data_IF_641478866691
#
_entry.id   IF_641478866691
#
_cell.length_a   1.000
_cell.length_b   1.000
_cell.length_c   1.000
_cell.angle_alpha   90.00
_cell.angle_beta   90.00
_cell.angle_gamma   90.00
#
_symmetry.space_group_name_H-M   'P 1'
#
loop_
_entity.id
_entity.type
_entity.pdbx_description
1 polymer ?
#
# COMPACT_ATOMS: atom_id res chain seq x y z
N UNK A 1 16.81 -10.47 -3.92
CA UNK A 1 15.49 -11.60 -4.09
C UNK A 1 14.95 -11.39 -5.42
N UNK A 2 14.66 -11.99 -6.36
CA UNK A 2 13.92 -12.21 -7.28
C UNK A 2 12.48 -12.79 -6.37
N UNK A 3 11.52 -12.11 -7.20
CA UNK A 3 9.73 -12.19 -6.65
C UNK A 3 9.42 -13.97 -6.50
N UNK A 4 10.22 -14.96 -6.89
CA UNK A 4 9.78 -16.59 -6.78
C UNK A 4 10.74 -16.60 -5.20
N UNK A 5 12.20 -16.00 -5.27
CA UNK A 5 12.97 -16.15 -3.78
C UNK A 5 12.45 -15.31 -2.69
N UNK A 6 11.45 -14.28 -3.01
CA UNK A 6 10.86 -13.46 -2.02
C UNK A 6 9.59 -14.76 -1.69
N UNK A 7 9.17 -15.48 -2.26
CA UNK A 7 7.61 -15.86 -2.20
C UNK A 7 8.52 -17.18 -1.31
N UNK A 8 9.33 -18.21 -1.77
CA UNK A 8 9.99 -19.14 -0.92
C UNK A 8 10.45 -18.57 0.40
N UNK A 9 11.34 -17.20 0.68
CA UNK A 9 11.91 -16.44 1.91
C UNK A 9 10.49 -16.61 2.80
N UNK A 10 8.72 -16.15 2.23
CA UNK A 10 8.20 -15.98 2.96
C UNK A 10 7.34 -16.54 3.75
N UNK A 11 7.13 -18.20 2.75
CA UNK A 11 7.18 -19.38 3.60
C UNK A 11 8.05 -19.78 4.39
N UNK A 12 9.09 -19.68 4.08
CA UNK A 12 10.70 -20.09 5.45
C UNK A 12 10.40 -19.40 6.76
N UNK A 13 10.06 -18.16 6.09
CA UNK A 13 9.87 -17.20 7.76
C UNK A 13 8.13 -17.12 8.54
N UNK A 14 6.86 -17.69 7.98
CA UNK A 14 5.43 -18.37 8.15
C UNK A 14 5.20 -17.24 8.25
N UNK A 15 5.39 -16.29 6.81
CA UNK A 15 4.06 -15.94 6.26
C UNK A 15 3.20 -16.70 5.67
N UNK A 16 1.77 -16.25 5.48
CA UNK A 16 0.44 -16.53 5.37
C UNK A 16 0.33 -16.45 3.74
N UNK A 17 0.61 -15.17 3.05
CA UNK A 17 0.61 -15.01 2.30
C UNK A 17 1.50 -13.75 1.44
N UNK A 18 1.68 -13.02 0.06
CA UNK A 18 2.66 -12.20 -0.44
C UNK A 18 1.77 -10.89 -0.92
N UNK A 19 2.32 -9.61 -0.84
CA UNK A 19 2.30 -8.55 -1.53
C UNK A 19 2.70 -8.56 -2.38
N UNK A 20 2.77 -8.27 -3.63
CA UNK A 20 3.51 -8.29 -4.98
C UNK A 20 3.79 -6.84 -5.73
N UNK A 21 4.91 -6.33 -5.57
CA UNK A 21 4.83 -4.85 -6.84
C UNK A 21 4.79 -5.62 -8.31
N UNK A 22 4.12 -4.47 -8.96
CA UNK A 22 3.90 -4.40 -10.47
C UNK A 22 4.99 -3.31 -11.07
N UNK A 23 5.91 -3.45 -10.95
CA UNK A 23 6.40 -2.11 -11.90
C UNK A 23 7.91 -2.59 -12.40
N UNK A 24 8.40 -2.36 -13.52
CA UNK A 24 9.54 -2.78 -14.26
C UNK A 24 10.79 -2.11 -13.32
N UNK A 25 11.95 -2.69 -13.42
CA UNK A 25 13.04 -2.37 -12.83
C UNK A 25 13.01 -3.25 -11.43
N UNK A 26 11.59 -3.39 -10.77
CA UNK A 26 11.55 -4.09 -9.32
C UNK A 26 12.32 -5.70 -9.70
N UNK A 27 13.19 -6.01 -8.88
CA UNK A 27 13.66 -7.65 -8.75
C UNK A 27 12.91 -8.65 -8.22
N UNK A 28 12.17 -7.93 -7.48
CA UNK A 28 11.55 -9.06 -6.33
C UNK A 28 9.55 -8.52 -6.85
N UNK A 29 9.30 -8.18 -8.23
CA UNK A 29 8.28 -7.93 -8.79
C UNK A 29 7.72 -8.39 -10.20
N UNK A 30 6.83 -8.13 -10.26
CA UNK A 30 6.46 -8.91 -11.49
C UNK A 30 6.73 -7.11 -12.56
N UNK A 31 7.05 -7.29 -14.21
CA UNK A 31 6.90 -6.14 -14.87
C UNK A 31 5.50 -5.99 -15.52
N UNK A 32 4.92 -4.63 -15.44
CA UNK A 32 3.97 -3.65 -15.88
C UNK A 32 3.53 -4.34 -17.00
N UNK A 33 4.06 -5.07 -18.12
CA UNK A 33 4.00 -5.93 -19.18
C UNK A 33 4.16 -7.02 -19.25
N UNK A 34 3.43 -7.94 -18.28
CA UNK A 34 3.84 -9.88 -17.59
C UNK A 34 3.19 -10.44 -19.23
N UNK A 35 3.82 -11.06 -19.43
CA UNK A 35 3.72 -11.89 -20.40
C UNK A 35 2.53 -13.86 -18.99
N UNK A 36 1.75 -14.03 -19.83
CA UNK A 36 1.01 -15.41 -18.85
C UNK A 36 2.00 -16.39 -18.52
N UNK A 37 2.97 -16.61 -19.22
CA UNK A 37 4.08 -17.67 -19.00
C UNK A 37 5.21 -17.14 -18.07
N UNK A 38 5.37 -16.00 -17.50
CA UNK A 38 5.69 -14.92 -16.33
C UNK A 38 4.78 -15.47 -15.35
N UNK A 39 4.04 -14.88 -15.15
CA UNK A 39 2.57 -15.07 -14.18
C UNK A 39 2.41 -16.81 -13.83
N UNK A 40 2.46 -17.52 -14.97
CA UNK A 40 1.88 -18.98 -14.57
C UNK A 40 3.25 -19.62 -13.47
N UNK A 41 4.21 -18.67 -13.97
CA UNK A 41 6.07 -19.54 -13.15
C UNK A 41 5.34 -18.84 -11.63
N UNK A 42 5.65 -17.34 -11.68
CA UNK A 42 5.40 -17.11 -10.28
C UNK A 42 3.68 -17.58 -9.23
N UNK A 43 2.64 -17.82 -10.28
CA UNK A 43 1.42 -18.36 -9.30
C UNK A 43 2.30 -19.98 -9.01
N UNK A 44 2.61 -20.66 -9.94
CA UNK A 44 3.16 -22.25 -9.12
C UNK A 44 3.92 -21.95 -8.12
N UNK A 45 4.98 -21.32 -7.90
CA UNK A 45 5.74 -20.90 -7.31
C UNK A 45 4.87 -20.65 -6.03
N UNK A 46 4.11 -19.91 -5.52
CA UNK A 46 3.24 -19.45 -4.84
C UNK A 46 2.21 -20.59 -4.40
N UNK A 47 1.86 -21.62 -5.17
CA UNK A 47 1.45 -22.61 -4.78
C UNK A 47 2.24 -23.83 -4.46
N UNK A 48 3.17 -24.58 -5.21
CA UNK A 48 4.42 -24.53 -4.04
C UNK A 48 4.51 -24.61 -2.62
N UNK A 49 4.91 -23.48 -2.29
CA UNK A 49 5.13 -22.70 -1.53
C UNK A 49 3.87 -22.40 -0.19
N UNK A 50 2.68 -22.86 -0.55
CA UNK A 50 1.48 -22.33 0.20
C UNK A 50 1.36 -21.05 0.80
N UNK A 51 2.03 -20.29 -0.08
CA UNK A 51 1.96 -18.93 -0.08
C UNK A 51 0.43 -17.87 -1.33
N UNK A 52 -0.26 -17.47 -0.14
CA UNK A 52 -1.62 -16.54 -1.24
C UNK A 52 -0.89 -15.63 -1.67
N UNK A 53 -1.28 -14.88 -3.03
CA UNK A 53 -1.00 -13.46 -3.43
C UNK A 53 -1.81 -13.12 -2.99
N UNK A 54 -1.53 -12.41 -2.03
CA UNK A 54 -2.89 -11.11 -1.18
C UNK A 54 -3.49 -10.26 -1.92
N UNK A 55 -2.03 -9.48 -2.62
CA UNK A 55 -2.00 -7.75 -3.07
C UNK A 55 -1.31 -7.73 -4.33
N UNK A 56 -1.97 -7.07 -5.05
CA UNK A 56 -0.74 -6.50 -6.48
C UNK A 56 -0.83 -5.11 -6.08
N UNK A 57 0.52 -4.50 -6.22
CA UNK A 57 1.72 -3.52 -5.90
C UNK A 57 1.31 -3.14 -6.93
N UNK A 58 0.92 -2.17 -7.95
CA UNK A 58 1.26 -0.61 -9.30
C UNK A 58 1.53 0.55 -8.51
N UNK A 59 2.51 1.14 -9.24
CA UNK A 59 3.19 2.67 -8.85
C UNK A 59 1.98 3.50 -9.20
N UNK A 60 0.93 3.48 -9.75
CA UNK A 60 0.21 4.95 -11.02
C UNK A 60 -0.60 5.14 -9.72
N UNK A 61 -0.62 6.66 -10.14
CA UNK A 61 -0.73 7.76 -9.42
C UNK A 61 -1.50 8.85 -10.30
N UNK A 62 -1.50 8.92 -11.56
CA UNK A 62 -1.93 9.79 -11.96
C UNK A 62 -3.44 10.02 -12.54
N UNK A 63 -4.22 9.44 -11.99
CA UNK A 63 -6.00 9.13 -12.03
C UNK A 63 -6.45 10.36 -11.84
N UNK A 64 -5.44 11.53 -11.16
CA UNK A 64 -6.47 13.18 -10.94
C UNK A 64 -5.84 13.53 -11.56
N UNK A 65 -4.94 13.37 -12.93
CA UNK A 65 -4.73 14.25 -14.01
C UNK A 65 -5.32 15.03 -14.73
N UNK A 66 -4.99 16.33 -15.28
CA UNK A 66 -6.09 17.28 -15.93
C UNK A 66 -5.89 16.53 -17.69
N UNK A 67 -4.99 16.22 -17.55
CA UNK A 67 -4.48 15.74 -18.84
C UNK A 67 -5.03 14.17 -19.40
N UNK A 68 -6.06 14.31 -20.27
CA UNK A 68 -6.88 12.93 -20.58
C UNK A 68 -5.74 11.85 -20.73
N UNK A 69 -5.09 11.83 -21.66
CA UNK A 69 -4.29 11.13 -22.00
C UNK A 69 -3.02 10.19 -21.19
N UNK A 70 -2.99 11.42 -20.12
CA UNK A 70 -2.66 10.23 -18.93
C UNK A 70 -3.23 9.79 -18.19
N UNK A 71 -3.93 10.31 -17.85
CA UNK A 71 -5.01 9.66 -17.09
C UNK A 71 -5.97 8.47 -17.72
N UNK A 72 -5.53 8.62 -19.02
CA UNK A 72 -6.06 6.85 -19.74
C UNK A 72 -5.24 6.12 -19.86
N UNK A 73 -4.43 6.29 -19.41
CA UNK A 73 -2.42 5.31 -19.69
C UNK A 73 -2.77 5.05 -18.48
N UNK A 74 -3.18 5.63 -17.41
CA UNK A 74 -3.28 4.83 -15.94
C UNK A 74 -4.02 3.96 -15.61
N UNK A 75 -5.27 4.66 -16.13
CA UNK A 75 -6.64 3.13 -16.12
C UNK A 75 -6.01 2.54 -17.05
N UNK A 76 -5.45 2.76 -17.88
CA UNK A 76 -5.76 1.15 -19.01
C UNK A 76 -3.98 0.31 -18.36
N UNK A 77 -3.10 0.85 -17.63
CA UNK A 77 -2.29 0.16 -16.68
C UNK A 77 -3.16 -0.45 -15.59
N UNK A 78 -3.78 0.09 -14.60
CA UNK A 78 -4.33 -0.62 -13.87
C UNK A 78 -5.51 -1.66 -14.27
N UNK A 79 -5.91 -1.72 -15.66
CA UNK A 79 -6.92 -3.33 -16.41
C UNK A 79 -6.09 -4.09 -16.12
N UNK A 80 -4.90 -3.72 -16.77
CA UNK A 80 -4.29 -4.63 -16.57
C UNK A 80 -3.87 -5.42 -15.43
N UNK A 81 -3.38 -4.88 -14.62
CA UNK A 81 -3.48 -5.57 -13.25
C UNK A 81 -4.49 -5.87 -12.87
N UNK A 82 -5.70 -6.00 -13.20
CA UNK A 82 -6.95 -6.36 -12.79
C UNK A 82 -6.90 -7.82 -13.44
N UNK A 83 -6.54 -7.98 -14.56
CA UNK A 83 -6.69 -9.22 -15.73
C UNK A 83 -5.31 -9.87 -14.62
N UNK A 84 -4.37 -9.13 -14.39
CA UNK A 84 -2.99 -10.14 -13.37
C UNK A 84 -3.04 -11.05 -12.11
N UNK A 85 -4.76 -10.05 -11.21
CA UNK A 85 -5.30 -10.40 -10.01
C UNK A 85 -6.01 -11.71 -10.84
N UNK A 86 -6.96 -11.79 -11.49
CA UNK A 86 -7.44 -12.88 -11.77
C UNK A 86 -6.40 -14.02 -12.13
N UNK A 87 -5.62 -13.93 -12.95
CA UNK A 87 -4.70 -15.18 -13.16
C UNK A 87 -3.98 -15.65 -11.73
N UNK A 88 -3.65 -14.58 -11.13
CA UNK A 88 -2.71 -15.15 -10.13
C UNK A 88 -3.79 -15.41 -8.85
N UNK A 89 -5.01 -15.46 -8.97
CA UNK A 89 -5.88 -15.54 -7.37
C UNK A 89 -5.73 -14.24 -6.33
N UNK A 90 -5.41 -13.26 -7.22
CA UNK A 90 -4.98 -12.27 -6.04
C UNK A 90 -6.65 -11.33 -6.02
N UNK A 91 -6.60 -10.74 -4.72
CA UNK A 91 -8.64 -10.33 -4.19
C UNK A 91 -8.02 -9.01 -4.30
N UNK A 92 -6.80 -8.10 -3.82
CA UNK A 92 -6.71 -6.92 -3.71
C UNK A 92 -5.52 -6.05 -4.63
N UNK A 93 -5.99 -5.06 -5.42
CA UNK A 93 -4.50 -4.17 -6.04
C UNK A 93 -4.75 -2.53 -4.74
N UNK A 94 -3.31 -2.44 -4.66
CA UNK A 94 -3.52 -1.17 -4.11
C UNK A 94 -2.80 -0.07 -4.88
N UNK A 95 -3.73 0.70 -4.79
CA UNK A 95 -3.43 2.39 -5.90
C UNK A 95 -3.18 3.80 -4.77
N UNK A 96 -2.23 4.54 -5.22
CA UNK A 96 -2.80 5.97 -4.58
C UNK A 96 -3.77 6.74 -4.90
N UNK A 97 -4.04 7.38 -4.16
CA UNK A 97 -4.96 8.65 -4.00
C UNK A 97 -4.99 9.78 -4.83
N UNK A 98 -4.70 9.46 -5.62
CA UNK A 98 -4.34 10.21 -7.16
C UNK A 98 -2.60 10.84 -6.61
N UNK A 99 -2.26 11.53 -7.38
CA UNK A 99 -0.87 12.81 -7.45
C UNK A 99 -1.15 14.21 -6.81
N UNK A 100 -0.51 14.34 -5.37
CA UNK A 100 -0.27 15.63 -5.18
C UNK A 100 0.71 16.09 -4.34
N UNK A 101 1.64 16.33 -4.91
CA UNK A 101 2.65 17.27 -4.56
C UNK A 101 2.47 18.75 -3.73
N UNK A 102 3.30 18.68 -2.27
CA UNK A 102 3.42 19.86 -1.88
C UNK A 102 3.58 21.10 -2.54
N UNK A 103 3.01 21.96 -1.97
CA UNK A 103 2.82 23.36 -2.72
C UNK A 103 1.75 23.30 -3.78
N UNK A 104 1.16 22.32 -4.57
CA UNK A 104 0.63 22.45 -5.27
C UNK A 104 -1.15 22.74 -4.93
N UNK A 105 -1.25 23.86 -5.44
CA UNK A 105 -2.63 24.22 -5.11
C UNK A 105 -3.85 24.21 -5.72
N UNK A 106 -3.23 24.13 -7.22
CA UNK A 106 -4.20 24.37 -8.39
C UNK A 106 -5.26 23.30 -9.02
N UNK A 107 -6.29 24.07 -8.95
CA UNK A 107 -7.29 22.73 -9.55
C UNK A 107 -7.38 21.66 -8.60
N UNK A 108 -7.61 21.91 -7.36
CA UNK A 108 -7.56 20.64 -6.52
C UNK A 108 -9.26 19.80 -6.90
N UNK A 109 -10.02 20.96 -6.77
CA UNK A 109 -11.51 20.39 -7.07
C UNK A 109 -11.51 19.70 -8.27
N UNK A 110 -10.97 19.93 -9.25
CA UNK A 110 -11.82 19.64 -11.13
C UNK A 110 -10.64 18.64 -10.70
N UNK A 111 -9.38 18.31 -10.72
CA UNK A 111 -8.47 16.78 -9.80
C UNK A 111 -8.95 15.80 -8.87
N UNK A 112 -9.72 16.51 -8.12
CA UNK A 112 -10.31 15.48 -6.98
C UNK A 112 -11.47 14.81 -7.91
N UNK A 113 -12.36 15.75 -8.85
CA UNK A 113 -13.33 14.91 -9.49
C UNK A 113 -12.50 14.13 -10.33
N UNK A 114 -11.98 14.18 -11.38
CA UNK A 114 -11.13 13.14 -12.28
C UNK A 114 -10.24 11.97 -11.30
N UNK A 115 -9.92 12.22 -9.74
CA UNK A 115 -9.39 11.13 -9.16
C UNK A 115 -10.93 10.31 -8.81
N UNK A 116 -12.55 10.90 -8.75
CA UNK A 116 -13.54 9.85 -7.75
C UNK A 116 -14.01 9.38 -9.93
N UNK A 117 -13.80 10.16 -10.57
CA UNK A 117 -14.44 9.37 -11.98
C UNK A 117 -13.58 8.15 -12.26
N UNK A 118 -12.05 8.33 -12.28
CA UNK A 118 -11.29 7.58 -12.40
C UNK A 118 -11.46 5.99 -11.79
N UNK A 119 -11.10 6.06 -9.95
CA UNK A 119 -11.55 5.18 -9.21
C UNK A 119 -12.97 4.40 -9.14
N UNK A 120 -13.98 5.46 -9.54
CA UNK A 120 -14.93 4.60 -9.83
C UNK A 120 -15.47 3.71 -10.82
N UNK A 121 -14.76 4.03 -11.93
CA UNK A 121 -14.45 3.74 -13.38
C UNK A 121 -14.16 2.22 -12.73
N UNK A 122 -12.75 2.65 -12.27
CA UNK A 122 -11.59 1.25 -12.10
C UNK A 122 -12.80 -0.05 -10.97
N UNK A 123 -13.49 0.47 -10.63
CA UNK A 123 -14.16 -0.31 -9.44
C UNK A 123 -14.81 -0.56 -9.90
N UNK A 124 -15.68 -0.17 -10.56
CA UNK A 124 -16.81 -1.56 -11.72
C UNK A 124 -16.12 -2.23 -12.72
N UNK A 125 -14.77 -1.81 -13.11
CA UNK A 125 -13.90 -3.04 -13.79
C UNK A 125 -13.31 -4.30 -12.68
N UNK A 126 -12.87 -3.44 -11.71
CA UNK A 126 -12.53 -4.79 -10.19
C UNK A 126 -13.74 -5.34 -10.05
N UNK A 127 -14.41 -4.80 -9.67
CA UNK A 127 -16.01 -5.66 -9.13
C UNK A 127 -16.34 -6.91 -10.28
N UNK A 128 -16.08 -6.70 -11.32
CA UNK A 128 -16.86 -7.88 -12.28
C UNK A 128 -15.62 -8.69 -12.38
N UNK A 129 -14.38 -8.51 -11.47
CA UNK A 129 -13.68 -10.10 -11.69
C UNK A 129 -13.06 -9.90 -9.89
N UNK A 130 -14.04 -9.74 -9.32
CA UNK A 130 -13.94 -9.86 -7.49
C UNK A 130 -12.62 -9.37 -6.64
N UNK A 131 -12.05 -8.48 -7.56
CA UNK A 131 -11.26 -7.82 -6.77
C UNK A 131 -12.07 -6.76 -6.75
N UNK A 132 -10.76 -5.83 -5.52
CA UNK A 132 -10.98 -4.45 -5.06
C UNK A 132 -9.63 -3.94 -4.84
N UNK A 133 -10.37 -2.43 -4.89
CA UNK A 133 -9.03 -1.70 -5.24
C UNK A 133 -8.85 -0.78 -3.68
N UNK A 134 -7.58 -0.91 -3.04
CA UNK A 134 -7.16 -0.52 -2.11
C UNK A 134 -6.61 0.80 -2.06
N UNK A 135 -7.15 1.86 -1.31
CA UNK A 135 -6.49 3.16 -1.54
C UNK A 135 -5.60 3.60 -0.33
N UNK A 136 -4.25 3.54 -0.43
CA UNK A 136 -3.49 3.59 0.52
C UNK A 136 -3.20 5.38 1.16
N UNK A 137 -3.45 5.15 2.45
CA UNK A 137 -2.80 6.47 3.08
C UNK A 137 -1.36 6.55 3.04
N UNK A 138 -0.95 7.40 2.13
CA UNK A 138 -0.13 7.87 1.63
C UNK A 138 0.29 9.61 1.65
N UNK A 139 1.65 9.80 1.68
CA UNK A 139 2.47 11.14 1.08
C UNK A 139 2.36 11.28 -0.09
N UNK A 140 2.27 12.68 -0.21
CA UNK A 140 1.97 12.93 -1.86
C UNK A 140 0.66 12.80 -2.75
N UNK A 141 -0.26 12.67 -2.17
CA UNK A 141 -1.59 12.04 -2.77
C UNK A 141 -2.49 12.86 -2.02
N UNK A 142 -3.81 12.43 -2.28
CA UNK A 142 -5.42 13.40 -2.06
C UNK A 142 -5.69 12.12 -0.88
N UNK A 143 -4.95 11.39 -0.29
CA UNK A 143 -5.44 10.81 0.63
C UNK A 143 -4.63 10.57 1.62
N UNK A 144 -4.20 11.34 2.31
CA UNK A 144 -2.90 11.59 2.79
C UNK A 144 -3.06 11.79 4.66
N UNK A 145 -4.40 12.10 4.63
CA UNK A 145 -4.52 11.79 6.15
C UNK A 145 -5.69 10.79 6.01
N UNK A 146 -6.39 10.38 7.53
CA UNK A 146 -7.17 9.86 7.82
C UNK A 146 -8.98 10.10 7.44
N UNK A 147 -8.89 11.77 7.55
CA UNK A 147 -10.21 12.63 6.92
C UNK A 147 -10.30 12.15 5.99
N UNK A 148 -8.64 12.74 5.24
CA UNK A 148 -9.08 12.93 3.85
C UNK A 148 -9.04 11.82 3.15
N UNK A 149 -8.90 10.15 3.48
CA UNK A 149 -8.74 9.22 2.93
C UNK A 149 -10.28 8.59 3.09
N UNK A 150 -11.00 8.98 4.14
CA UNK A 150 -12.45 8.15 4.40
C UNK A 150 -13.43 9.49 3.90
N UNK A 151 -13.36 10.74 3.51
CA UNK A 151 -13.60 11.72 2.71
C UNK A 151 -14.26 10.96 1.21
N UNK A 152 -12.61 10.62 1.06
CA UNK A 152 -12.53 10.45 -0.74
C UNK A 152 -13.04 9.21 -1.17
N UNK A 153 -12.68 7.71 -0.07
CA UNK A 153 -13.74 6.62 -0.66
C UNK A 153 -15.43 6.69 -0.07
N UNK A 154 -15.84 7.34 0.85
CA UNK A 154 -17.42 8.01 0.80
C UNK A 154 -17.82 8.66 -0.54
N UNK A 155 -17.02 9.57 -1.27
CA UNK A 155 -17.51 10.65 -2.33
C UNK A 155 -17.00 9.50 -3.21
N UNK A 156 -16.52 8.37 -3.53
CA UNK A 156 -16.46 7.09 -4.87
C UNK A 156 -17.53 6.48 -4.61
N UNK A 157 -17.64 6.44 -3.28
CA UNK A 157 -19.29 5.60 -3.08
C UNK A 157 -19.54 4.70 -3.97
N UNK A 158 -18.68 3.40 -4.12
CA UNK A 158 -18.13 1.69 -4.80
C UNK A 158 -18.06 0.97 -3.77
N UNK A 159 -18.32 -0.16 -3.92
CA UNK A 159 -17.92 -1.48 -3.27
C UNK A 159 -16.87 -1.80 -2.97
N UNK A 160 -15.83 -1.87 -4.39
CA UNK A 160 -15.40 -2.54 -4.52
C UNK A 160 -14.04 -1.43 -4.79
N UNK A 161 -13.88 -0.39 -4.06
CA UNK A 161 -13.01 0.81 -3.79
C UNK A 161 -13.02 0.90 -2.57
N UNK A 162 -11.96 0.37 -1.50
CA UNK A 162 -11.50 0.05 -0.02
C UNK A 162 -10.23 1.35 0.43
N UNK A 163 -10.03 1.15 1.81
CA UNK A 163 -9.17 1.91 2.18
C UNK A 163 -8.08 0.45 2.28
N UNK A 164 -6.98 1.16 2.00
CA UNK A 164 -5.63 0.33 2.88
C UNK A 164 -5.21 1.54 3.62
N UNK A 165 -5.70 0.99 5.17
CA UNK A 165 -5.13 1.73 6.35
C UNK A 165 -3.47 1.55 6.90
N UNK A 166 -2.47 2.46 6.60
CA UNK A 166 -1.34 2.70 7.08
C UNK A 166 -1.52 3.22 8.00
N UNK A 167 -0.81 2.93 9.36
CA UNK A 167 -0.37 4.33 10.51
C UNK A 167 0.74 4.87 10.68
N UNK A 168 1.87 4.27 10.08
CA UNK A 168 3.24 4.60 10.36
C UNK A 168 3.19 5.99 9.10
N UNK A 169 2.19 5.65 7.85
CA UNK A 169 2.02 7.29 6.95
C UNK A 169 1.44 8.13 7.58
N UNK A 170 0.51 7.59 8.22
CA UNK A 170 -0.63 8.60 9.12
C UNK A 170 0.78 9.65 9.88
N UNK A 171 1.44 8.49 11.32
CA UNK A 171 1.63 9.02 12.12
C UNK A 171 3.15 9.66 11.60
N UNK A 172 3.33 9.77 10.51
CA UNK A 172 4.78 10.52 9.76
C UNK A 172 4.39 11.37 9.31
N UNK A 173 3.20 12.02 8.25
CA UNK A 173 3.14 12.51 7.41
C UNK A 173 2.23 13.86 9.09
N UNK A 174 1.63 13.26 9.33
CA UNK A 174 0.67 13.99 10.41
C UNK A 174 0.42 14.44 11.67
N UNK A 175 1.45 13.59 11.85
CA UNK A 175 1.15 12.72 13.46
C UNK A 175 -0.30 12.31 13.85
N UNK A 176 -0.88 11.48 13.18
CA UNK A 176 -2.06 11.26 13.47
C UNK A 176 -2.01 10.00 14.14
N UNK A 177 -2.81 10.16 15.43
CA UNK A 177 -2.87 8.85 16.66
C UNK A 177 -3.75 7.70 16.07
N UNK A 178 -3.33 6.52 15.97
CA UNK A 178 -4.28 5.52 15.67
C UNK A 178 -5.80 5.55 16.06
N UNK A 179 -6.24 6.14 17.06
CA UNK A 179 -7.81 5.93 17.86
C UNK A 179 -8.52 7.06 17.29
N UNK A 180 -7.77 7.86 16.79
CA UNK A 180 -8.87 8.75 16.11
C UNK A 180 -9.00 8.41 14.24
N UNK A 181 -7.69 8.28 14.13
CA UNK A 181 -7.38 7.73 12.60
C UNK A 181 -8.63 6.31 12.31
N UNK A 182 -8.69 5.64 12.94
CA UNK A 182 -9.45 4.14 12.73
C UNK A 182 -10.51 4.37 13.16
N UNK A 183 -11.01 5.49 14.41
CA UNK A 183 -12.72 6.22 14.09
C UNK A 183 -13.09 6.31 12.59
N UNK A 184 -12.11 7.10 11.92
CA UNK A 184 -12.66 7.54 10.60
C UNK A 184 -12.45 6.83 9.82
N UNK A 185 -12.16 5.78 10.03
CA UNK A 185 -12.08 5.27 8.36
C UNK A 185 -12.63 3.72 8.61
N UNK A 186 -12.82 3.08 9.62
CA UNK A 186 -13.00 1.50 10.05
C UNK A 186 -13.94 1.05 9.15
N UNK A 187 -14.94 1.67 8.88
CA UNK A 187 -15.66 0.77 7.88
C UNK A 187 -15.49 1.06 6.53
N UNK A 188 -14.46 1.66 6.17
CA UNK A 188 -14.03 1.52 4.72
C UNK A 188 -12.38 0.81 4.45
N UNK A 189 -11.72 0.04 6.16
CA UNK A 189 -10.88 -0.43 6.01
C UNK A 189 -10.87 -2.09 5.26
N UNK A 190 -10.23 -2.43 4.68
CA UNK A 190 -10.39 -3.85 3.89
C UNK A 190 -8.74 -4.27 3.87
N UNK A 191 -7.77 -3.74 3.85
CA UNK A 191 -6.25 -3.86 4.02
C UNK A 191 -5.17 -3.32 5.11
N UNK A 192 -4.64 -3.86 5.37
CA UNK A 192 -3.47 -2.73 6.25
C UNK A 192 -2.31 -2.98 6.12
N UNK A 193 -1.16 -1.98 5.69
CA UNK A 193 0.07 -2.45 5.92
C UNK A 193 0.43 -1.86 7.57
N UNK A 194 1.41 -2.83 7.67
CA UNK A 194 2.53 -2.88 8.88
C UNK A 194 3.64 -2.98 8.97
N UNK A 195 4.22 -1.32 9.30
CA UNK A 195 5.31 -1.02 9.11
C UNK A 195 5.60 -0.15 10.27
N UNK A 196 6.93 0.08 10.98
CA UNK A 196 7.32 0.40 11.88
C UNK A 196 8.76 1.95 12.11
N UNK A 197 8.61 2.64 12.85
CA UNK A 197 9.50 3.79 12.80
C UNK A 197 9.93 4.64 14.21
N UNK A 198 10.66 5.53 13.61
CA UNK A 198 11.53 6.32 15.08
C UNK A 198 11.11 7.57 14.46
N UNK A 199 11.28 8.69 15.08
CA UNK A 199 12.23 9.85 14.80
C UNK A 199 13.38 10.05 15.03
N UNK A 200 13.96 10.91 14.23
CA UNK A 200 15.89 10.90 14.63
C UNK A 200 15.17 12.36 15.38
N UNK A 201 16.56 12.37 16.66
CA UNK A 201 17.04 13.16 17.01
C UNK A 201 16.60 14.64 16.36
N UNK A 202 15.58 15.16 17.86
CA UNK A 202 14.93 16.82 16.87
C UNK A 202 14.39 16.98 15.64
N UNK A 203 13.98 16.06 15.41
CA UNK A 203 13.28 15.95 14.10
C UNK A 203 11.69 15.11 14.85
N UNK A 204 10.88 15.81 14.23
CA UNK A 204 9.12 15.94 13.78
C UNK A 204 8.54 15.26 12.48
N UNK A 205 7.25 14.92 12.98
CA UNK A 205 6.55 14.86 11.76
C UNK A 205 6.93 15.64 10.42
N UNK A 206 6.70 15.32 9.70
CA UNK A 206 6.81 15.75 7.44
C UNK A 206 5.37 16.19 7.11
N UNK A 207 4.93 17.17 7.00
CA UNK A 207 3.90 17.74 6.70
C UNK A 207 4.08 17.91 5.51
N UNK A 208 3.82 16.95 4.48
CA UNK A 208 3.54 16.53 2.92
C UNK A 208 4.91 16.58 2.29
N UNK A 209 5.79 16.70 1.96
CA UNK A 209 6.83 17.04 1.05
C UNK A 209 7.96 15.59 1.20
N UNK A 210 7.03 14.16 1.03
CA UNK A 210 8.23 13.51 1.14
C UNK A 210 8.84 12.81 0.03
N UNK A 211 10.03 12.87 -1.23
CA UNK A 211 10.53 12.36 -1.84
C UNK A 211 12.08 12.71 -1.66
N UNK A 212 11.83 11.09 -1.93
CA UNK A 212 13.03 10.57 -1.16
C UNK A 212 14.55 11.59 -0.45
N UNK A 213 14.35 11.91 0.86
CA UNK A 213 15.12 13.20 1.43
C UNK A 213 16.40 12.27 0.63
N UNK A 214 18.26 13.10 1.06
CA UNK A 214 19.13 12.97 1.50
C UNK A 214 19.39 12.33 2.30
N UNK A 215 19.96 11.38 3.21
CA UNK A 215 19.99 11.03 4.29
C UNK A 215 20.43 12.14 5.68
N UNK A 216 20.59 13.11 5.33
CA UNK A 216 21.00 14.49 6.06
C UNK A 216 19.29 15.21 6.58
N UNK A 217 18.34 14.96 5.47
CA UNK A 217 17.26 15.42 5.70
C UNK A 217 16.22 14.51 5.99
N UNK A 218 16.38 13.27 6.22
CA UNK A 218 15.82 12.09 6.65
C UNK A 218 14.95 13.28 8.45
N UNK A 219 13.84 12.53 8.31
CA UNK A 219 13.18 13.00 9.97
C UNK A 219 12.86 11.80 10.75
N UNK A 220 13.09 10.35 10.13
CA UNK A 220 12.27 9.03 10.27
C UNK A 220 13.62 8.36 9.93
N UNK A 221 13.71 7.06 11.02
CA UNK A 221 14.00 5.65 10.62
C UNK A 221 13.41 4.77 10.36
N UNK A 222 13.25 3.67 9.96
CA UNK A 222 12.52 2.67 9.52
C UNK A 222 13.08 1.58 10.34
N UNK A 223 12.26 0.75 11.02
CA UNK A 223 12.48 -0.46 12.31
C UNK A 223 11.48 -1.45 11.72
N UNK A 224 12.42 -2.64 12.38
CA UNK A 224 11.50 -4.26 12.91
C UNK A 224 10.07 -3.78 13.48
N UNK A 225 9.15 -4.29 13.21
CA UNK A 225 7.73 -4.02 14.04
C UNK A 225 7.95 -4.57 15.57
N UNK A 226 7.56 -3.67 16.20
CA UNK A 226 7.72 -3.66 17.32
C UNK A 226 9.09 -3.02 18.05
N UNK A 227 10.11 -2.58 17.71
CA UNK A 227 10.95 -1.86 18.09
C UNK A 227 11.10 -0.31 17.53
N UNK A 228 10.22 0.00 16.89
CA UNK A 228 9.15 1.52 16.58
C UNK A 228 8.39 2.38 17.86
N UNK A 229 7.94 3.38 17.26
CA UNK A 229 6.96 3.98 18.43
C UNK A 229 5.46 3.62 18.01
N UNK A 230 5.13 3.07 17.13
CA UNK A 230 4.07 2.40 16.83
C UNK A 230 3.23 1.56 17.74
N UNK A 231 2.17 2.14 18.52
CA UNK A 231 1.56 0.99 19.73
C UNK A 231 1.04 -0.09 19.03
N UNK A 232 1.70 -1.09 18.27
CA UNK A 232 1.15 -2.35 17.30
C UNK A 232 -0.28 -2.93 18.20
N UNK A 233 0.73 -3.55 19.11
CA UNK A 233 -0.61 -4.37 20.26
C UNK A 233 -1.80 -3.42 20.49
N UNK A 234 -2.07 -2.09 20.46
CA UNK A 234 -3.06 -1.74 21.09
C UNK A 234 -3.82 -1.18 19.22
N UNK A 235 -2.92 -0.58 18.24
CA UNK A 235 -3.78 -0.59 17.04
C UNK A 235 -4.20 -2.07 16.56
N UNK A 236 -3.69 -3.25 16.20
CA UNK A 236 -4.20 -4.16 16.45
C UNK A 236 -5.17 -4.82 16.82
N UNK A 237 -5.71 -4.31 18.36
CA UNK A 237 -6.89 -4.77 19.51
C UNK A 237 -7.63 -3.67 19.03
N UNK A 238 -7.49 -2.22 18.34
CA UNK A 238 -8.27 -1.46 18.18
C UNK A 238 -9.18 -2.00 17.14
N UNK A 239 -8.38 -2.41 16.24
CA UNK A 239 -8.93 -2.57 14.35
C UNK A 239 -10.13 -4.30 14.76
N UNK A 240 -9.17 -4.94 15.50
CA UNK A 240 -10.27 -5.87 15.78
C UNK A 240 -11.23 -5.60 16.20
N UNK A 241 -11.25 -4.60 17.48
CA UNK A 241 -12.59 -4.44 17.95
C UNK A 241 -13.75 -3.50 16.92
N UNK A 242 -13.41 -3.55 16.03
CA UNK A 242 -14.08 -2.53 14.60
C UNK A 242 -14.36 -3.58 13.75
N UNK A 243 -14.21 -5.24 13.87
CA UNK A 243 -14.10 -6.26 13.23
C UNK A 243 -13.56 -6.86 11.83
N UNK A 244 -12.38 -6.12 12.05
CA UNK A 244 -11.44 -6.42 10.98
C UNK A 244 -10.44 -7.43 11.02
N UNK A 245 -10.55 -8.12 10.25
CA UNK A 245 -10.27 -10.17 10.29
C UNK A 245 -9.17 -9.95 8.69
N UNK A 246 -8.55 -9.00 7.93
CA UNK A 246 -8.21 -9.07 6.62
C UNK A 246 -6.69 -9.48 6.96
N UNK A 247 -6.04 -8.75 6.14
CA UNK A 247 -4.14 -8.79 5.74
C UNK A 247 -3.83 -7.68 6.32
N UNK A 248 -2.78 -8.55 6.98
CA UNK A 248 -1.44 -7.37 7.68
C UNK A 248 -0.20 -7.44 7.04
N UNK A 249 -0.35 -6.69 6.19
CA UNK A 249 0.96 -7.13 4.97
C UNK A 249 2.07 -6.02 5.70
N UNK A 250 3.25 -6.99 5.74
CA UNK A 250 4.45 -6.34 6.28
C UNK A 250 5.16 -5.33 5.22
N UNK A 251 5.45 -3.92 5.05
CA UNK A 251 6.08 -3.10 4.37
C UNK A 251 7.40 -3.08 4.82
N UNK A 252 8.43 -3.83 4.26
CA UNK A 252 9.77 -4.11 4.67
C UNK A 252 10.67 -2.86 4.22
N UNK A 253 10.57 -2.07 3.90
CA UNK A 253 11.45 -0.56 3.36
C UNK A 253 13.21 -0.85 3.08
N UNK A 254 13.57 -1.98 3.45
CA UNK A 254 15.19 -1.86 3.05
C UNK A 254 15.76 -1.51 1.63
N UNK A 255 15.13 -1.71 0.43
CA UNK A 255 15.22 -1.12 -0.49
C UNK A 255 15.87 0.41 -0.50
N UNK A 256 15.17 1.00 0.23
CA UNK A 256 15.19 2.22 0.44
C UNK A 256 15.99 2.75 1.30
N UNK A 257 16.43 2.01 2.43
CA UNK A 257 16.70 2.29 3.63
C UNK A 257 17.47 1.10 3.99
N UNK A 258 18.63 0.59 3.33
CA UNK A 258 19.38 -0.77 3.77
C UNK A 258 20.08 -0.70 5.10
N UNK A 259 20.48 0.59 5.46
CA UNK A 259 21.34 0.61 6.53
C UNK A 259 20.43 1.11 8.21
N UNK A 260 18.85 0.95 7.77
CA UNK A 260 17.73 1.09 8.97
C UNK A 260 17.44 -0.36 9.74
N UNK A 261 17.01 -1.46 8.90
CA UNK A 261 16.68 -2.80 9.01
C UNK A 261 17.76 -3.77 8.38
N UNK A 262 17.42 -4.80 9.52
CA UNK A 262 18.49 -6.02 8.93
C UNK A 262 17.81 -6.49 6.62
N UNK A 263 18.60 -7.33 6.81
CA UNK A 263 17.81 -8.26 5.66
C UNK A 263 16.69 -8.95 6.51
N UNK A 264 15.79 -8.69 5.04
CA UNK A 264 14.11 -9.08 5.08
C UNK A 264 14.12 -10.75 5.64
N UNK A 265 14.86 -11.55 5.39
CA UNK A 265 14.67 -12.93 5.94
C UNK A 265 14.99 -12.73 7.95
N UNK A 266 15.53 -11.74 7.97
CA UNK A 266 15.75 -11.92 9.73
C UNK A 266 14.68 -10.61 10.64
N UNK A 267 14.39 -9.69 9.71
CA UNK A 267 13.56 -8.32 10.35
C UNK A 267 12.12 -8.48 9.96
N UNK A 268 11.69 -9.31 8.78
CA UNK A 268 10.65 -9.75 8.82
C UNK A 268 9.79 -11.06 9.52
N UNK A 269 10.69 -11.67 9.77
CA UNK A 269 10.72 -12.79 10.39
C UNK A 269 10.60 -12.61 11.84
N UNK A 270 11.37 -11.53 12.66
CA UNK A 270 11.00 -11.22 13.64
C UNK A 270 9.78 -9.81 13.69
N UNK A 271 9.34 -9.44 12.74
CA UNK A 271 8.02 -8.71 12.86
C UNK A 271 7.20 -9.69 12.73
N UNK A 272 7.16 -11.01 12.10
CA UNK A 272 6.15 -11.76 12.14
C UNK A 272 6.05 -12.25 13.51
N UNK A 273 7.15 -12.96 14.13
CA UNK A 273 6.92 -13.14 15.50
C UNK A 273 6.46 -12.18 16.24
N UNK A 274 6.52 -11.18 16.65
CA UNK A 274 5.89 -10.24 17.52
C UNK A 274 4.28 -9.99 16.97
N UNK A 275 4.03 -10.13 16.15
CA UNK A 275 2.67 -9.90 15.29
C UNK A 275 1.47 -10.94 15.64
N UNK A 276 2.50 -12.55 15.95
CA UNK A 276 1.62 -13.59 16.24
C UNK A 276 1.70 -14.19 17.76
#
# INVERSE_FOLDING_TARGET
YTVNEAIELFHRIGADGAEIVVQDGYCSGIPCDCDEKSLSIVKRCAEENEIEISCLTPYNSYFNSLDKEVRQAEIESIRKVIDYCQYLNAHYIRIYGGNLLAGDTQNLEERREKLIESLRYLGNLAAQKDVVLIVENHFNTMAVSAKDSAALIRDIDHPAVRILYDQANLTFTGNEGYEEAISLQQQYVSYMHVKDLVFLEGKDFVSSDVSHPDESERNVRTRIVGEGILEWPAILKSVKAHGYDGWLSLEYERRWHPDDIPDASIGMKKSIDYLK
#
